data_IF_472246800434
#
_entry.id   IF_472246800434
#
_cell.length_a   1.000
_cell.length_b   1.000
_cell.length_c   1.000
_cell.angle_alpha   90.00
_cell.angle_beta   90.00
_cell.angle_gamma   90.00
#
_symmetry.space_group_name_H-M   'P 1'
#
loop_
_entity.id
_entity.type
_entity.pdbx_description
1 polymer ?
#
# COMPACT_ATOMS: atom_id res chain seq x y z
N UNK A 1 -29.87 -0.34 -5.88
CA UNK A 1 -28.30 -0.81 -5.30
C UNK A 1 -27.47 -0.36 -5.95
N UNK A 2 -26.86 -0.08 -5.09
CA UNK A 2 -25.42 0.01 -5.87
C UNK A 2 -24.89 -1.05 -6.53
N UNK A 3 -24.61 -1.00 -7.63
CA UNK A 3 -23.45 -2.07 -7.84
C UNK A 3 -22.73 -3.02 -7.28
N UNK A 4 -22.14 -3.60 -6.29
CA UNK A 4 -21.54 -4.55 -5.44
C UNK A 4 -19.94 -4.01 -6.14
N UNK A 5 -19.63 -4.67 -7.06
CA UNK A 5 -18.57 -5.11 -8.08
C UNK A 5 -18.32 -3.50 -8.32
N UNK A 6 -18.77 -2.36 -8.63
CA UNK A 6 -18.75 -1.09 -9.04
C UNK A 6 -17.16 -0.73 -8.50
N UNK A 7 -16.08 -0.14 -8.93
CA UNK A 7 -14.96 0.36 -8.79
C UNK A 7 -14.99 1.29 -7.70
N UNK A 8 -14.28 1.76 -6.56
CA UNK A 8 -14.21 3.13 -5.46
C UNK A 8 -14.03 4.49 -6.38
N UNK A 9 -15.31 5.13 -6.03
CA UNK A 9 -15.50 6.49 -6.83
C UNK A 9 -14.29 7.69 -6.10
N UNK A 10 -13.99 8.49 -6.81
CA UNK A 10 -12.90 9.74 -6.35
C UNK A 10 -13.09 10.05 -4.87
N UNK A 11 -14.67 10.18 -4.80
CA UNK A 11 -14.64 10.73 -3.38
C UNK A 11 -14.69 9.76 -2.17
N UNK A 12 -15.27 8.38 -2.54
CA UNK A 12 -15.11 7.37 -1.45
C UNK A 12 -13.44 7.26 -1.11
N UNK A 13 -12.94 7.58 -1.96
CA UNK A 13 -10.93 7.04 -2.07
C UNK A 13 -10.70 8.34 -1.06
N UNK A 14 -11.22 9.83 -1.74
CA UNK A 14 -10.58 10.93 -0.84
C UNK A 14 -10.90 10.92 0.67
N UNK A 15 -12.33 10.29 0.63
CA UNK A 15 -12.81 10.01 1.84
C UNK A 15 -11.76 9.54 3.00
N UNK A 16 -11.54 8.04 2.30
CA UNK A 16 -10.32 7.18 2.66
C UNK A 16 -9.47 7.56 3.48
N UNK A 17 -8.57 8.29 2.25
CA UNK A 17 -7.53 9.21 2.40
C UNK A 17 -7.47 10.39 3.74
N UNK A 18 -8.71 10.99 3.78
CA UNK A 18 -8.60 11.91 4.73
C UNK A 18 -8.92 11.55 5.85
N UNK A 19 -9.74 10.35 6.06
CA UNK A 19 -10.30 9.63 7.16
C UNK A 19 -8.84 8.68 7.86
N UNK A 20 -8.52 8.33 7.02
CA UNK A 20 -6.90 7.43 7.80
C UNK A 20 -6.23 8.83 8.22
N UNK A 21 -5.50 9.51 7.66
CA UNK A 21 -4.77 10.18 8.18
C UNK A 21 -4.80 11.15 9.25
N UNK A 22 -6.37 11.83 9.15
CA UNK A 22 -6.75 12.23 10.33
C UNK A 22 -6.90 11.38 11.49
N UNK A 23 -6.81 10.24 11.33
CA UNK A 23 -6.80 9.10 12.46
C UNK A 23 -5.58 8.76 13.01
N UNK A 24 -4.58 8.38 11.80
CA UNK A 24 -2.93 8.75 11.98
C UNK A 24 -3.03 9.40 12.96
N UNK A 25 -3.09 11.48 12.87
CA UNK A 25 -2.20 12.08 13.63
C UNK A 25 -3.09 12.11 14.80
N UNK A 26 -4.50 11.99 14.48
CA UNK A 26 -5.52 11.82 15.83
C UNK A 26 -4.57 11.33 17.20
N UNK A 27 -4.86 10.08 16.81
CA UNK A 27 -4.35 8.98 17.36
C UNK A 27 -2.61 8.65 18.10
N UNK A 28 -1.66 8.42 16.61
CA UNK A 28 -0.39 8.55 16.91
C UNK A 28 0.13 10.07 17.59
N UNK A 29 -0.52 11.42 17.44
CA UNK A 29 -0.22 12.58 18.27
C UNK A 29 -0.45 12.63 19.22
N UNK A 30 -2.23 11.99 19.36
CA UNK A 30 -2.50 12.14 20.95
C UNK A 30 -1.94 11.52 21.75
N UNK A 31 -1.35 9.89 21.39
CA UNK A 31 -0.49 8.94 22.29
C UNK A 31 1.03 9.64 22.87
N UNK A 32 1.92 10.85 21.67
CA UNK A 32 2.52 11.21 21.94
C UNK A 32 2.84 11.94 23.48
N UNK A 33 1.57 12.90 23.08
CA UNK A 33 1.19 14.01 24.11
C UNK A 33 0.66 13.51 25.47
N UNK A 34 -0.09 12.72 25.28
CA UNK A 34 -0.49 12.15 26.93
C UNK A 34 -0.02 10.91 27.23
N UNK A 35 1.17 10.50 26.62
CA UNK A 35 1.90 9.36 27.20
C UNK A 35 3.60 9.92 27.75
N UNK A 36 3.40 11.85 27.57
CA UNK A 36 4.60 12.64 27.46
C UNK A 36 5.84 11.97 26.91
N UNK A 37 5.67 11.41 25.55
CA UNK A 37 6.60 11.28 24.52
C UNK A 37 7.07 9.43 24.76
N UNK A 38 6.48 8.74 25.45
CA UNK A 38 6.91 7.42 26.09
C UNK A 38 7.12 6.93 24.62
N UNK A 39 8.21 6.78 24.61
CA UNK A 39 8.40 5.88 23.25
C UNK A 39 8.03 4.37 22.83
N UNK A 40 7.41 3.64 23.29
CA UNK A 40 6.93 2.86 22.83
C UNK A 40 5.89 2.84 22.68
N UNK A 41 4.80 3.34 23.36
CA UNK A 41 3.18 3.59 23.32
C UNK A 41 2.95 4.35 22.12
N UNK A 42 4.45 5.70 21.73
CA UNK A 42 4.03 6.43 20.65
C UNK A 42 4.63 5.54 19.35
N UNK A 43 5.42 4.79 19.05
CA UNK A 43 5.88 3.73 18.20
C UNK A 43 4.62 3.35 18.03
N UNK A 44 4.13 2.39 18.84
CA UNK A 44 2.96 1.35 18.95
C UNK A 44 1.44 1.86 18.53
N UNK A 45 1.27 3.43 18.50
CA UNK A 45 -0.31 4.11 18.48
C UNK A 45 0.05 4.09 16.60
N UNK A 46 1.03 4.88 16.41
CA UNK A 46 1.61 5.28 14.93
C UNK A 46 1.57 4.08 14.21
N UNK A 47 2.12 2.40 14.67
CA UNK A 47 2.17 1.74 14.03
C UNK A 47 1.07 0.99 13.73
N UNK A 48 -0.06 0.80 14.89
CA UNK A 48 -1.03 0.11 15.01
C UNK A 48 -2.22 0.67 13.75
N UNK A 49 -1.91 2.63 14.32
CA UNK A 49 -3.12 2.83 13.50
C UNK A 49 -2.88 2.77 12.23
N UNK A 50 -2.19 2.96 11.60
CA UNK A 50 -1.62 2.64 10.04
C UNK A 50 -2.31 0.82 9.67
N UNK A 51 -1.72 -0.09 10.26
CA UNK A 51 -1.64 -1.17 10.24
C UNK A 51 -3.77 -1.63 10.20
N UNK A 52 -4.32 -0.85 10.85
CA UNK A 52 -5.67 -1.01 11.03
C UNK A 52 -6.64 -0.50 10.25
N UNK A 53 -5.94 1.51 9.76
CA UNK A 53 -6.49 2.19 8.54
C UNK A 53 -6.40 1.28 7.57
N UNK A 54 -4.98 0.65 7.56
CA UNK A 54 -4.80 0.09 5.77
C UNK A 54 -5.80 -1.48 5.71
N UNK A 55 -6.06 -1.87 7.06
CA UNK A 55 -6.80 -3.01 6.32
C UNK A 55 -8.58 -2.24 6.64
N UNK A 56 -8.42 -1.31 6.92
CA UNK A 56 -10.57 -0.80 6.83
C UNK A 56 -10.39 -0.26 5.76
N UNK A 57 -9.91 0.33 5.19
CA UNK A 57 -9.78 1.64 4.09
C UNK A 57 -8.81 0.95 2.87
N UNK A 58 -8.14 0.39 3.21
CA UNK A 58 -6.56 0.18 1.95
C UNK A 58 -7.57 -0.23 0.85
N UNK A 59 -8.59 -1.34 0.66
CA UNK A 59 -9.62 -1.65 -0.32
C UNK A 59 -10.07 -0.94 -1.49
N UNK A 60 -10.34 1.07 -0.52
CA UNK A 60 -10.82 1.70 -1.41
C UNK A 60 -9.99 2.88 -1.98
N UNK A 61 -9.11 2.90 -1.24
CA UNK A 61 -8.14 4.19 -1.65
C UNK A 61 -6.47 3.79 -1.93
N UNK A 62 -6.41 2.28 -1.64
CA UNK A 62 -4.86 1.69 -1.57
C UNK A 62 -4.46 2.13 -0.05
N UNK A 63 -4.86 3.14 0.91
CA UNK A 63 -4.53 3.24 2.50
C UNK A 63 -3.13 3.91 1.99
N UNK A 64 -3.08 5.20 1.87
CA UNK A 64 -1.57 5.92 1.53
C UNK A 64 -1.54 6.47 2.62
N UNK A 65 -2.33 7.51 3.00
CA UNK A 65 -2.45 8.25 4.25
C UNK A 65 -1.20 9.29 4.38
N UNK A 66 -0.32 9.16 3.53
CA UNK A 66 0.73 10.19 3.35
C UNK A 66 1.42 10.64 2.22
N UNK A 67 1.40 11.94 2.32
CA UNK A 67 2.08 12.04 0.78
C UNK A 67 3.47 11.59 0.41
N UNK A 68 4.30 11.39 1.08
CA UNK A 68 5.18 10.71 0.97
C UNK A 68 5.26 9.31 0.12
N UNK A 69 4.83 8.70 0.51
CA UNK A 69 4.11 7.35 -0.32
C UNK A 69 3.00 7.46 -1.38
N UNK A 70 2.55 8.23 -1.64
CA UNK A 70 1.51 8.80 -2.51
C UNK A 70 2.59 8.92 -3.93
N UNK A 71 3.72 9.87 -3.68
CA UNK A 71 4.66 10.13 -4.32
C UNK A 71 5.69 9.23 -4.87
N UNK A 72 5.93 8.19 -4.27
CA UNK A 72 6.44 6.69 -4.36
C UNK A 72 6.02 6.08 -5.20
N UNK A 73 4.73 5.57 -4.55
CA UNK A 73 3.74 5.30 -5.50
C UNK A 73 3.77 4.98 -7.04
N UNK A 74 3.31 6.28 -7.07
CA UNK A 74 3.23 7.26 -8.36
C UNK A 74 4.41 6.95 -9.42
N UNK A 75 6.13 7.49 -8.45
CA UNK A 75 7.46 7.10 -9.57
C UNK A 75 7.66 5.61 -9.68
N UNK A 76 6.68 4.70 -8.52
CA UNK A 76 6.88 3.48 -8.74
C UNK A 76 6.03 2.61 -9.72
N UNK A 77 4.97 3.70 -10.66
CA UNK A 77 4.43 3.23 -11.57
C UNK A 77 2.77 2.71 -10.76
N UNK A 78 2.48 2.96 -9.60
CA UNK A 78 1.25 2.49 -8.98
C UNK A 78 0.23 2.91 -8.46
N UNK A 79 0.20 4.03 -9.19
CA UNK A 79 -0.95 5.15 -9.19
C UNK A 79 -0.55 6.31 -9.67
N UNK A 80 -1.61 6.93 -10.87
CA UNK A 80 -1.31 8.09 -10.99
C UNK A 80 -0.92 9.30 -10.51
N UNK A 81 -0.37 10.26 -11.41
CA UNK A 81 0.49 11.62 -11.11
C UNK A 81 -1.05 12.52 -10.64
N UNK A 82 -2.03 11.93 -10.96
CA UNK A 82 -3.50 12.67 -11.05
C UNK A 82 -4.22 12.60 -10.01
N UNK A 83 -3.86 11.36 -9.12
CA UNK A 83 -4.48 10.60 -8.04
C UNK A 83 -4.14 11.05 -7.23
N UNK A 84 -2.69 10.91 -7.19
CA UNK A 84 -1.61 10.60 -6.27
C UNK A 84 -1.70 12.19 -5.25
N UNK A 85 -2.02 13.24 -6.43
CA UNK A 85 -2.02 15.02 -6.04
C UNK A 85 -3.68 14.95 -5.16
N UNK A 86 -4.41 14.75 -5.81
CA UNK A 86 -5.98 14.36 -5.20
C UNK A 86 -5.42 13.87 -3.98
N UNK A 87 -4.97 12.62 -3.52
CA UNK A 87 -4.58 11.83 -2.42
C UNK A 87 -3.73 12.99 -1.54
N UNK A 88 -2.66 13.70 -2.14
CA UNK A 88 -2.00 14.52 -1.13
C UNK A 88 -2.68 15.24 -0.50
N UNK A 89 -3.92 16.48 -1.52
CA UNK A 89 -4.59 17.12 -0.68
C UNK A 89 -5.56 16.72 0.38
N UNK A 90 -5.97 15.38 -0.12
CA UNK A 90 -6.49 15.17 1.12
C UNK A 90 -6.15 14.39 2.19
N UNK A 91 -4.94 14.07 2.17
CA UNK A 91 -4.21 13.86 3.61
C UNK A 91 -3.86 15.14 4.29
N UNK A 92 -3.40 15.93 3.42
CA UNK A 92 -3.06 17.39 4.10
C UNK A 92 -4.41 17.93 4.71
N UNK A 93 -5.73 17.91 4.50
CA UNK A 93 -6.84 18.26 5.07
C UNK A 93 -7.26 17.40 6.51
N UNK A 94 -6.79 15.79 5.89
CA UNK A 94 -6.95 15.05 7.17
C UNK A 94 -6.20 15.32 8.20
N UNK A 95 -4.78 15.47 8.08
CA UNK A 95 -4.18 15.43 9.18
C UNK A 95 -4.44 17.18 9.94
N UNK A 96 -4.56 18.18 9.13
CA UNK A 96 -5.24 19.27 9.90
C UNK A 96 -6.49 19.27 10.69
N UNK A 97 -7.23 18.42 10.22
CA UNK A 97 -8.62 18.25 11.25
C UNK A 97 -8.25 17.34 12.30
N UNK A 98 -7.05 16.19 12.08
CA UNK A 98 -7.00 15.47 12.77
C UNK A 98 -6.44 16.21 14.11
N UNK A 99 -5.02 17.01 13.81
CA UNK A 99 -4.42 18.00 15.15
C UNK A 99 -5.36 19.07 15.73
N UNK A 100 -6.44 19.87 14.74
CA UNK A 100 -6.98 20.28 15.26
C UNK A 100 -8.84 20.12 16.26
N UNK A 101 -8.36 18.39 15.79
CA UNK A 101 -9.59 17.74 16.85
C UNK A 101 -8.56 17.56 18.35
N UNK A 102 -7.22 16.98 18.25
CA UNK A 102 -6.21 17.04 19.12
C UNK A 102 -6.27 18.23 19.96
N UNK A 103 -5.61 19.10 19.64
CA UNK A 103 -6.36 20.47 20.24
C UNK A 103 -6.92 21.02 20.84
N UNK A 104 -8.50 20.55 20.27
CA UNK A 104 -9.66 20.98 20.98
C UNK A 104 -9.32 19.75 22.61
N UNK A 105 -9.57 18.99 22.23
CA UNK A 105 -8.90 17.55 23.70
C UNK A 105 -8.22 18.29 24.82
N UNK A 106 -6.92 18.63 23.74
CA UNK A 106 -5.90 18.93 24.97
C UNK A 106 -6.42 20.03 25.70
N UNK A 107 -7.17 21.14 25.10
CA UNK A 107 -8.18 21.87 25.78
C UNK A 107 -8.64 21.85 27.44
N UNK A 108 -9.33 20.65 27.13
CA UNK A 108 -9.88 20.09 28.69
C UNK A 108 -8.83 19.83 29.53
N UNK A 109 -7.41 20.02 29.38
CA UNK A 109 -6.23 19.62 30.27
C UNK A 109 -6.12 21.02 30.65
N UNK A 110 -5.94 21.48 32.27
CA UNK A 110 -5.97 22.16 33.43
C UNK A 110 -4.19 23.05 32.61
N UNK A 111 -4.05 24.08 32.35
CA UNK A 111 -3.01 24.58 31.97
C UNK A 111 -1.98 24.40 30.68
N UNK A 112 -2.78 24.18 30.30
CA UNK A 112 -2.77 23.42 28.20
C UNK A 112 -2.86 25.09 27.52
N UNK A 113 -2.07 25.65 26.98
CA UNK A 113 -2.29 26.77 26.04
C UNK A 113 -2.52 26.36 25.03
N UNK A 114 -2.97 26.73 23.48
CA UNK A 114 -2.81 26.30 22.77
C UNK A 114 -2.23 27.12 21.49
N UNK A 115 -1.42 26.93 20.39
CA UNK A 115 -0.40 27.95 19.23
C UNK A 115 0.71 28.08 20.41
N UNK A 116 0.71 27.90 21.75
CA UNK A 116 1.94 27.61 22.74
C UNK A 116 2.79 26.72 21.79
N UNK A 117 4.32 27.04 21.91
CA UNK A 117 5.43 26.45 21.61
C UNK A 117 6.12 25.63 23.10
N UNK A 118 5.60 25.65 23.82
CA UNK A 118 5.69 24.58 25.09
C UNK A 118 4.93 23.82 25.32
N UNK A 119 3.83 23.89 24.29
CA UNK A 119 2.88 22.87 24.55
C UNK A 119 2.41 22.07 23.19
N UNK A 120 3.78 21.34 22.38
CA UNK A 120 3.67 20.51 21.11
C UNK A 120 2.83 19.60 20.91
N UNK A 121 1.79 19.35 19.90
CA UNK A 121 0.93 18.43 19.77
C UNK A 121 1.30 17.31 18.77
N UNK A 122 2.72 16.43 19.57
CA UNK A 122 3.05 15.52 19.22
C UNK A 122 4.24 15.92 17.35
N UNK A 123 4.36 17.06 17.54
CA UNK A 123 5.15 18.55 16.55
C UNK A 123 6.56 17.18 16.45
N UNK A 124 7.16 17.62 15.33
CA UNK A 124 8.28 17.27 14.08
C UNK A 124 9.23 18.38 14.51
N UNK A 125 10.91 18.08 14.93
CA UNK A 125 11.81 19.10 15.48
C UNK A 125 13.22 18.84 15.30
N UNK A 126 14.11 19.47 15.27
CA UNK A 126 15.46 18.97 15.36
C UNK A 126 16.29 20.21 15.97
N UNK A 127 16.04 21.39 16.66
CA UNK A 127 16.68 22.36 17.45
C UNK A 127 16.18 22.79 18.15
N UNK A 128 14.80 22.56 18.55
CA UNK A 128 14.07 22.89 19.73
C UNK A 128 13.31 21.95 20.45
N UNK A 129 12.68 22.06 22.05
CA UNK A 129 12.02 21.07 23.47
C UNK A 129 13.27 20.56 23.05
N UNK A 130 12.55 19.24 23.11
CA UNK A 130 13.50 17.91 23.33
C UNK A 130 14.56 17.24 22.07
N UNK A 131 14.53 18.06 21.24
CA UNK A 131 15.66 17.67 20.02
C UNK A 131 16.74 18.80 20.20
N UNK A 132 17.64 17.93 19.85
CA UNK A 132 19.30 19.03 20.13
C UNK A 132 19.77 18.11 19.18
N UNK A 133 19.16 18.27 17.60
CA UNK A 133 19.79 17.59 16.10
C UNK A 133 20.33 17.92 15.36
N UNK A 134 21.37 17.91 14.78
CA UNK A 134 21.88 19.11 13.46
C UNK A 134 20.88 18.66 12.41
N UNK A 135 20.24 19.97 11.71
CA UNK A 135 19.42 19.69 10.42
C UNK A 135 19.61 18.91 9.28
N UNK A 136 21.21 19.09 9.20
CA UNK A 136 21.54 17.55 8.22
C UNK A 136 21.26 16.46 8.57
N UNK A 137 21.62 16.16 9.78
CA UNK A 137 20.63 15.00 10.41
C UNK A 137 19.93 14.71 10.23
N UNK A 138 19.32 15.49 10.71
CA UNK A 138 17.28 15.16 10.33
C UNK A 138 16.92 15.10 9.16
N UNK A 139 17.24 15.88 8.14
CA UNK A 139 16.97 15.56 6.66
C UNK A 139 17.98 14.35 6.07
N UNK A 140 18.45 14.03 6.44
CA UNK A 140 19.33 12.42 5.93
C UNK A 140 18.88 11.27 6.93
N UNK A 141 17.99 11.22 7.96
CA UNK A 141 17.99 9.90 9.02
C UNK A 141 16.36 10.12 8.34
N UNK A 142 15.64 11.66 8.06
CA UNK A 142 14.42 11.03 7.41
C UNK A 142 14.00 10.59 6.09
N UNK A 143 14.96 11.17 5.26
CA UNK A 143 14.81 10.51 3.51
C UNK A 143 15.34 9.05 3.42
N UNK A 144 16.40 8.76 4.43
CA UNK A 144 16.83 7.29 4.69
C UNK A 144 15.66 6.10 4.97
N UNK A 145 15.10 6.64 6.38
CA UNK A 145 14.00 6.18 6.67
C UNK A 145 12.39 6.20 6.16
N UNK A 146 12.52 6.61 5.29
CA UNK A 146 11.50 7.33 4.58
C UNK A 146 11.36 6.69 3.30
N UNK A 147 12.49 6.30 2.65
CA UNK A 147 13.07 5.26 1.75
C UNK A 147 13.14 3.94 2.07
N UNK A 148 13.67 3.69 3.18
CA UNK A 148 13.12 2.10 3.64
C UNK A 148 11.89 2.04 3.52
N UNK A 149 11.06 2.66 4.39
CA UNK A 149 9.44 2.77 4.56
C UNK A 149 9.13 2.53 3.60
N UNK A 150 9.24 3.48 1.83
CA UNK A 150 8.35 3.47 1.03
C UNK A 150 8.61 2.07 0.76
N UNK A 151 9.95 1.38 -0.06
CA UNK A 151 10.47 0.24 0.06
C UNK A 151 9.88 -0.88 0.60
N UNK A 152 9.49 -1.43 1.47
CA UNK A 152 8.58 -2.03 2.28
C UNK A 152 7.66 -2.01 1.69
N UNK A 153 6.49 -0.75 1.61
CA UNK A 153 5.06 -0.89 1.22
C UNK A 153 5.46 -0.77 -0.37
N UNK A 154 5.95 -0.75 -1.24
CA UNK A 154 5.90 -1.35 -2.51
C UNK A 154 6.49 -2.16 -2.38
N UNK A 155 6.79 -3.00 -1.88
CA UNK A 155 7.42 -4.92 -1.80
C UNK A 155 6.53 -5.86 -1.19
N UNK A 156 5.69 -4.92 -0.06
CA UNK A 156 4.52 -5.93 0.92
C UNK A 156 3.40 -5.54 -0.42
N UNK A 157 3.47 -4.58 -1.15
CA UNK A 157 1.90 -5.01 -2.06
C UNK A 157 2.15 -5.28 -3.51
N UNK A 158 3.65 -5.70 -3.82
CA UNK A 158 3.69 -6.25 -5.10
C UNK A 158 3.04 -7.61 -5.27
N UNK A 159 2.35 -7.31 -6.66
CA UNK A 159 1.54 -8.65 -7.26
C UNK A 159 2.34 -9.84 -7.15
N UNK A 160 3.73 -10.22 -6.81
CA UNK A 160 3.99 -10.97 -6.39
C UNK A 160 4.34 -11.91 -5.25
N UNK A 161 3.47 -10.34 -4.35
CA UNK A 161 3.95 -10.98 -2.78
C UNK A 161 2.78 -12.42 -2.63
N UNK A 162 3.44 -13.24 -2.04
CA UNK A 162 2.84 -14.35 -1.56
C UNK A 162 1.56 -14.44 0.01
N UNK A 163 1.95 -13.08 0.37
CA UNK A 163 0.97 -13.11 1.40
C UNK A 163 0.47 -11.30 2.00
N UNK A 164 -0.38 -11.22 0.90
CA UNK A 164 -0.91 -9.53 0.58
C UNK A 164 -1.90 -9.38 1.88
N UNK A 165 -2.43 -10.22 2.55
CA UNK A 165 -2.88 -10.43 3.96
C UNK A 165 -2.22 -10.08 4.85
N UNK A 166 -1.38 -9.85 4.98
CA UNK A 166 -0.44 -9.52 5.58
C UNK A 166 0.69 -8.02 5.63
N UNK A 167 0.40 -7.68 4.48
CA UNK A 167 0.76 -6.40 4.16
C UNK A 167 0.33 -5.50 5.00
N UNK A 168 -0.76 -4.82 5.53
CA UNK A 168 -0.97 -3.99 6.38
C UNK A 168 -0.32 -4.10 7.81
N UNK A 169 0.33 -4.97 8.40
CA UNK A 169 0.47 -5.61 9.41
C UNK A 169 2.80 -5.40 9.21
N UNK A 170 2.81 -5.94 8.08
CA UNK A 170 4.10 -4.98 8.09
C UNK A 170 4.49 -4.00 7.59
N UNK A 171 3.67 -3.16 7.10
CA UNK A 171 3.54 -1.82 7.24
C UNK A 171 3.41 -0.50 8.77
N UNK A 172 2.75 -1.01 9.04
CA UNK A 172 2.35 -0.60 10.69
C UNK A 172 3.66 -1.67 11.47
N UNK A 173 3.97 -2.10 11.64
CA UNK A 173 5.20 -2.58 12.39
C UNK A 173 6.50 -1.90 11.80
N UNK A 174 6.85 -1.77 10.43
CA UNK A 174 7.70 -1.01 10.13
C UNK A 174 7.85 0.20 10.41
N UNK A 175 6.56 0.94 10.47
CA UNK A 175 6.51 2.34 10.88
C UNK A 175 6.53 2.49 12.43
N UNK A 176 6.39 1.82 13.06
CA UNK A 176 7.00 1.31 14.96
C UNK A 176 8.07 1.21 15.40
N UNK A 177 8.79 0.35 13.86
CA UNK A 177 10.31 0.31 14.28
C UNK A 177 11.10 1.61 13.75
N UNK A 178 10.78 2.18 12.92
CA UNK A 178 10.72 3.45 12.41
C UNK A 178 11.22 4.52 13.91
N UNK A 179 10.11 4.77 14.38
CA UNK A 179 9.40 5.45 15.21
C UNK A 179 10.48 5.05 16.65
N UNK A 180 10.50 4.03 16.91
CA UNK A 180 11.07 3.62 18.28
C UNK A 180 13.14 4.16 17.93
N UNK A 181 13.11 4.61 16.30
CA UNK A 181 14.44 4.70 16.35
C UNK A 181 14.72 6.17 16.33
N UNK A 182 13.51 7.29 15.25
CA UNK A 182 13.38 8.70 15.33
C UNK A 182 12.60 9.55 15.97
N UNK A 183 12.40 8.77 17.09
CA UNK A 183 11.43 9.57 18.16
C UNK A 183 12.33 10.85 18.90
N UNK A 184 13.71 10.37 19.16
CA UNK A 184 14.34 10.58 20.41
C UNK A 184 15.41 11.38 19.03
N UNK A 185 15.23 11.67 18.11
CA UNK A 185 15.82 12.10 17.06
C UNK A 185 15.22 13.35 16.79
N UNK A 186 14.02 13.44 15.92
CA UNK A 186 13.10 14.42 14.95
C UNK A 186 12.01 14.38 15.86
N UNK A 187 10.95 13.35 16.26
CA UNK A 187 9.63 12.96 16.67
C UNK A 187 9.23 12.06 15.54
N UNK A 188 10.11 11.33 14.28
CA UNK A 188 9.75 10.73 13.47
C UNK A 188 8.31 11.38 12.91
N UNK A 189 8.96 11.64 11.25
CA UNK A 189 7.52 12.57 10.15
C UNK A 189 7.98 11.06 9.06
N UNK A 190 8.43 11.13 8.58
CA UNK A 190 8.30 10.19 7.44
C UNK A 190 6.82 10.10 6.64
N UNK A 191 6.23 11.12 6.96
CA UNK A 191 4.83 11.65 6.60
C UNK A 191 5.10 13.02 6.55
N UNK A 192 4.86 14.04 5.59
CA UNK A 192 4.79 16.05 5.28
C UNK A 192 3.17 15.68 6.06
N UNK A 193 1.85 15.05 5.57
CA UNK A 193 0.80 15.79 6.16
C UNK A 193 1.05 15.29 7.81
N UNK A 194 1.58 14.38 8.32
CA UNK A 194 1.86 13.61 9.62
C UNK A 194 2.49 15.38 10.42
N UNK A 195 3.56 16.20 9.54
CA UNK A 195 4.20 16.83 10.21
C UNK A 195 3.82 18.09 10.16
N UNK A 196 2.92 18.70 9.15
CA UNK A 196 2.53 20.04 8.84
C UNK A 196 1.22 20.13 9.73
N UNK A 197 0.32 19.19 9.83
CA UNK A 197 -1.45 19.22 10.74
C UNK A 197 -0.63 19.70 12.33
N UNK A 198 0.08 19.44 12.95
CA UNK A 198 0.36 19.45 14.73
C UNK A 198 0.92 20.88 14.56
N UNK A 199 2.12 21.19 13.67
CA UNK A 199 2.94 22.03 14.04
C UNK A 199 2.14 23.57 13.45
N UNK A 200 0.86 23.38 12.83
CA UNK A 200 0.25 24.40 12.70
C UNK A 200 -0.58 24.93 13.76
N UNK A 201 -0.69 24.06 15.45
CA UNK A 201 -1.29 24.12 15.73
C UNK A 201 -0.65 24.57 17.67
N UNK A 202 0.67 23.92 17.42
CA UNK A 202 1.95 24.10 18.25
C UNK A 202 2.99 25.61 18.83
N UNK A 203 2.44 26.39 18.10
CA UNK A 203 2.96 27.46 18.13
C UNK A 203 4.01 27.60 16.79
N UNK A 204 4.67 29.45 16.83
CA UNK A 204 5.77 29.55 15.63
C UNK A 204 7.07 28.63 15.45
N UNK A 205 7.74 28.29 16.96
CA UNK A 205 9.03 27.61 16.35
C UNK A 205 9.08 26.40 16.13
N UNK A 206 7.87 25.80 15.91
CA UNK A 206 7.53 24.24 15.64
C UNK A 206 7.02 24.42 13.99
N UNK A 207 6.31 25.84 13.49
CA UNK A 207 5.62 25.86 11.99
C UNK A 207 7.07 25.93 11.12
N UNK A 208 8.26 27.43 11.82
CA UNK A 208 9.58 27.15 11.07
C UNK A 208 10.58 26.31 11.17
N UNK A 209 9.97 24.87 12.23
CA UNK A 209 11.49 23.96 12.20
C UNK A 209 10.33 22.62 11.03
N UNK A 210 9.41 22.90 10.30
CA UNK A 210 8.37 21.66 9.76
C UNK A 210 9.27 21.22 8.40
N UNK A 211 10.09 22.69 7.68
CA UNK A 211 10.41 22.54 6.63
C UNK A 211 11.50 20.73 5.93
N UNK A 212 12.04 20.54 6.57
CA UNK A 212 12.87 19.27 6.66
C UNK A 212 11.76 17.96 6.50
N UNK A 213 10.83 18.24 7.24
CA UNK A 213 10.01 17.16 7.16
C UNK A 213 8.79 17.18 5.90
N UNK A 214 8.90 18.19 5.22
CA UNK A 214 8.04 18.02 4.24
C UNK A 214 8.93 17.71 2.89
N UNK A 215 9.88 18.17 2.93
CA UNK A 215 11.27 17.70 1.91
C UNK A 215 11.86 16.24 1.71
N UNK A 216 12.49 16.08 2.62
CA UNK A 216 13.44 15.07 3.45
C UNK A 216 12.51 13.35 2.60
N UNK A 217 11.25 13.21 3.59
CA UNK A 217 10.62 11.95 2.62
C UNK A 217 10.17 12.21 1.63
N UNK A 218 10.04 13.25 0.86
CA UNK A 218 9.29 13.18 -0.78
C UNK A 218 11.05 13.03 -1.00
N UNK A 219 11.79 12.95 -0.98
CA UNK A 219 13.61 12.52 -1.53
C UNK A 219 13.25 11.53 -1.38
N UNK A 220 13.02 10.77 0.04
CA UNK A 220 13.06 9.47 0.44
C UNK A 220 12.53 8.94 -0.50
N UNK A 221 11.30 8.98 -0.26
CA UNK A 221 10.33 8.11 -1.56
C UNK A 221 10.59 8.03 -2.51
N UNK A 222 10.88 9.22 -3.33
CA UNK A 222 11.17 9.40 -4.79
C UNK A 222 12.20 8.30 -4.81
N UNK A 223 13.27 8.00 -4.09
CA UNK A 223 14.17 7.11 -4.29
C UNK A 223 14.18 6.21 -3.84
N UNK A 224 12.96 5.51 -3.17
CA UNK A 224 12.43 4.29 -3.38
C UNK A 224 11.49 3.85 -4.74
N UNK A 225 10.74 4.76 -4.58
CA UNK A 225 9.77 4.33 -5.97
C UNK A 225 10.87 4.22 -7.55
N UNK A 226 12.14 4.82 -7.27
CA UNK A 226 12.90 4.97 -8.84
C UNK A 226 13.23 3.69 -7.88
N UNK A 227 14.19 2.91 -7.24
CA UNK A 227 15.03 2.29 -6.67
C UNK A 227 14.36 0.71 -7.13
N UNK A 228 12.87 0.70 -6.27
CA UNK A 228 12.54 -0.52 -6.03
C UNK A 228 12.58 -1.35 -7.67
N UNK A 229 11.24 -0.34 -8.80
CA UNK A 229 11.37 -1.37 -9.74
C UNK A 229 12.79 -1.50 -10.52
N UNK A 230 13.68 -0.45 -10.47
CA UNK A 230 14.79 -0.80 -10.96
C UNK A 230 16.26 -1.49 -10.34
N UNK A 231 15.39 -2.26 -9.70
CA UNK A 231 15.89 -3.46 -8.91
C UNK A 231 15.25 -4.91 -9.05
N UNK A 232 14.28 -4.55 -8.84
CA UNK A 232 13.37 -5.70 -8.89
C UNK A 232 12.22 -5.88 -9.83
N UNK A 233 11.99 -4.66 -10.98
CA UNK A 233 11.50 -5.05 -11.93
C UNK A 233 9.90 -4.54 -11.38
N UNK A 234 8.92 -4.59 -12.01
CA UNK A 234 7.33 -4.33 -11.72
C UNK A 234 6.65 -5.78 -11.74
N UNK A 235 6.21 -5.95 -11.00
CA UNK A 235 5.22 -7.03 -10.50
C UNK A 235 4.01 -7.11 -11.53
N UNK A 236 3.77 -6.07 -12.08
CA UNK A 236 2.60 -5.62 -12.93
C UNK A 236 2.72 -4.48 -13.62
N UNK A 237 1.87 -4.45 -14.87
CA UNK A 237 1.91 -3.12 -15.89
C UNK A 237 1.65 -1.55 -14.85
N UNK A 238 2.65 -0.59 -14.75
CA UNK A 238 2.48 0.58 -14.31
C UNK A 238 1.27 0.85 -14.93
N UNK A 239 0.91 1.45 -13.88
CA UNK A 239 -0.23 2.77 -14.02
C UNK A 239 -0.34 3.48 -14.73
N UNK A 240 -1.26 3.85 -15.89
CA UNK A 240 -1.57 4.94 -16.69
C UNK A 240 -1.45 6.23 -16.17
N UNK A 241 -0.50 7.15 -16.69
CA UNK A 241 -0.12 8.72 -16.11
C UNK A 241 0.62 8.35 -14.75
N UNK A 242 1.48 6.83 -14.64
CA UNK A 242 2.62 7.01 -13.28
C UNK A 242 3.69 7.25 -14.17
N UNK A 243 4.60 6.97 -13.58
CA UNK A 243 6.23 7.21 -13.49
C UNK A 243 6.92 8.44 -14.20
N UNK A 244 7.68 8.50 -14.45
CA UNK A 244 8.68 8.87 -15.44
C UNK A 244 8.86 8.60 -16.94
N UNK A 245 8.23 8.84 -18.08
CA UNK A 245 8.40 8.60 -18.86
C UNK A 245 9.58 9.47 -19.86
N UNK A 246 10.63 9.17 -19.63
CA UNK A 246 11.67 9.72 -20.58
C UNK A 246 11.51 8.67 -22.22
N UNK A 247 10.51 9.20 -23.44
CA UNK A 247 10.73 8.92 -24.47
C UNK A 247 9.07 8.82 -24.51
N UNK A 248 8.46 9.36 -26.02
CA UNK A 248 7.37 9.42 -26.46
C UNK A 248 6.85 8.23 -26.64
N UNK A 249 5.98 7.62 -25.92
CA UNK A 249 5.03 6.26 -26.13
C UNK A 249 3.67 7.57 -26.04
N UNK A 250 3.19 6.93 -27.14
CA UNK A 250 1.45 7.57 -27.21
C UNK A 250 0.87 6.97 -26.30
N UNK A 251 -0.02 7.87 -25.31
CA UNK A 251 -0.56 7.25 -23.96
C UNK A 251 -1.74 6.54 -24.97
N UNK A 252 -2.19 5.28 -24.67
CA UNK A 252 -3.42 4.39 -24.85
C UNK A 252 -4.62 5.33 -24.05
N UNK A 253 -5.41 5.33 -24.67
CA UNK A 253 -6.62 5.90 -24.36
C UNK A 253 -7.05 5.25 -22.75
N UNK A 254 -7.17 6.56 -21.74
CA UNK A 254 -7.62 6.26 -20.56
C UNK A 254 -8.46 6.45 -20.33
N UNK A 255 -8.44 4.86 -19.45
CA UNK A 255 -9.83 4.37 -19.05
C UNK A 255 -10.26 5.28 -18.31
N UNK A 256 -11.84 5.54 -18.04
CA UNK A 256 -12.22 6.77 -17.51
C UNK A 256 -11.92 6.54 -16.00
N UNK A 257 -11.92 7.65 -15.17
CA UNK A 257 -11.99 8.03 -13.85
C UNK A 257 -12.63 6.78 -12.81
N UNK A 258 -11.70 5.70 -12.10
CA UNK A 258 -12.10 5.00 -11.39
C UNK A 258 -11.37 3.65 -11.51
N UNK A 259 -10.63 3.56 -12.16
CA UNK A 259 -10.24 2.31 -12.64
C UNK A 259 -9.19 2.03 -10.86
N UNK A 260 -9.28 0.47 -10.76
CA UNK A 260 -8.45 0.36 -9.37
C UNK A 260 -6.93 0.56 -9.47
N UNK A 261 -6.35 1.04 -8.98
CA UNK A 261 -4.95 0.97 -8.15
C UNK A 261 -4.21 -0.21 -8.12
N UNK A 262 -3.31 -0.68 -8.09
CA UNK A 262 -2.66 -1.51 -7.66
C UNK A 262 -2.96 -2.06 -6.32
N UNK A 263 -2.95 -1.31 -5.30
CA UNK A 263 -3.09 -1.04 -3.83
C UNK A 263 -4.29 -2.09 -3.87
N UNK A 264 -5.36 -1.20 -4.60
CA UNK A 264 -6.61 -1.73 -4.34
C UNK A 264 -6.93 -3.01 -5.29
N UNK A 265 -6.18 -3.35 -6.32
CA UNK A 265 -6.41 -4.79 -6.71
C UNK A 265 -5.90 -5.97 -5.97
N UNK A 266 -5.21 -5.69 -5.33
CA UNK A 266 -4.54 -6.42 -4.16
C UNK A 266 -5.44 -6.67 -3.14
N UNK A 267 -6.14 -5.83 -2.85
CA UNK A 267 -7.13 -5.91 -1.40
C UNK A 267 -8.42 -6.58 -1.69
N UNK A 268 -8.61 -6.11 -3.69
CA UNK A 268 -9.99 -7.23 -3.44
C UNK A 268 -9.65 -8.32 -4.55
N UNK A 269 -8.53 -8.59 -4.09
CA UNK A 269 -8.77 -10.33 -4.56
C UNK A 269 -9.70 -11.45 -3.84
N UNK A 270 -10.18 -12.40 -4.54
CA UNK A 270 -11.07 -13.31 -4.34
C UNK A 270 -10.48 -13.94 -3.07
N UNK A 271 -11.19 -14.08 -1.96
CA UNK A 271 -10.55 -14.86 -0.69
C UNK A 271 -10.20 -16.10 -1.23
N UNK A 272 -11.17 -16.80 -2.12
CA UNK A 272 -10.91 -17.92 -2.64
C UNK A 272 -9.52 -19.18 -2.29
N UNK A 273 -8.26 -18.34 -3.12
CA UNK A 273 -7.70 -19.03 -3.64
C UNK A 273 -6.46 -19.18 -2.54
N UNK A 274 -6.82 -18.77 -1.43
CA UNK A 274 -6.12 -18.78 0.11
C UNK A 274 -6.49 -20.10 1.35
N UNK A 275 -7.57 -20.44 1.48
CA UNK A 275 -8.46 -21.30 2.10
C UNK A 275 -7.90 -22.93 1.64
N UNK A 276 -7.31 -23.10 0.52
CA UNK A 276 -6.66 -24.22 -0.38
C UNK A 276 -5.46 -24.93 0.79
N UNK A 277 -4.77 -23.63 1.27
CA UNK A 277 -3.39 -24.63 1.91
C UNK A 277 -4.13 -24.31 4.08
N UNK A 278 -4.65 -23.68 4.68
CA UNK A 278 -4.48 -23.66 5.62
C UNK A 278 -5.78 -24.77 6.42
N UNK A 279 -5.49 -26.09 7.05
CA UNK A 279 -5.84 -27.16 7.42
C UNK A 279 -7.54 -26.77 8.34
N UNK A 280 -8.69 -26.81 7.45
CA UNK A 280 -9.64 -26.11 8.30
C UNK A 280 -10.76 -26.94 8.49
N UNK A 281 -11.24 -27.32 9.54
CA UNK A 281 -11.91 -28.34 10.25
C UNK A 281 -13.26 -28.54 9.48
N UNK A 282 -13.37 -29.72 9.26
CA UNK A 282 -14.24 -30.39 7.80
C UNK A 282 -15.78 -30.09 8.94
N UNK A 283 -16.77 -29.37 8.73
CA UNK A 283 -17.59 -30.12 9.36
C UNK A 283 -18.37 -31.13 8.58
N UNK A 284 -19.14 -32.55 9.58
CA UNK A 284 -19.45 -33.61 8.78
C UNK A 284 -20.44 -33.70 7.93
N UNK A 285 -21.92 -32.42 8.19
CA UNK A 285 -22.85 -32.72 7.27
C UNK A 285 -23.16 -31.80 5.95
N UNK A 286 -22.33 -30.85 5.57
CA UNK A 286 -22.45 -30.12 4.19
C UNK A 286 -21.93 -31.03 3.17
N UNK A 287 -23.15 -31.48 2.54
CA UNK A 287 -23.02 -32.58 0.79
C UNK A 287 -22.33 -31.43 -0.17
N UNK A 288 -21.72 -31.21 -0.19
CA UNK A 288 -20.61 -30.44 -1.40
C UNK A 288 -21.36 -30.88 -2.67
N UNK A 289 -21.20 -30.39 -3.74
CA UNK A 289 -21.84 -30.75 -5.22
C UNK A 289 -20.67 -30.95 -5.92
N UNK A 290 -20.45 -32.49 -6.63
CA UNK A 290 -19.00 -32.56 -7.05
C UNK A 290 -18.11 -31.83 -7.91
N UNK A 291 -17.10 -31.41 -7.42
CA UNK A 291 -15.93 -30.68 -8.23
C UNK A 291 -16.34 -31.83 -9.52
N UNK A 292 -16.04 -31.30 -10.56
CA UNK A 292 -15.89 -31.84 -11.52
C UNK A 292 -13.88 -31.90 -11.74
N UNK A 293 -13.43 -33.22 -11.53
CA UNK A 293 -12.02 -33.46 -11.43
C UNK A 293 -11.37 -32.89 -12.76
N UNK A 294 -10.38 -32.60 -12.48
CA UNK A 294 -9.57 -32.03 -13.86
C UNK A 294 -8.40 -33.36 -14.31
N UNK A 295 -8.52 -33.27 -15.80
CA UNK A 295 -8.33 -34.74 -16.30
C UNK A 295 -6.85 -34.61 -16.01
N UNK A 296 -6.15 -35.86 -16.15
CA UNK A 296 -4.73 -36.22 -15.32
C UNK A 296 -4.13 -36.34 -17.16
N UNK A 297 -3.34 -35.62 -17.60
CA UNK A 297 -2.85 -35.52 -19.01
C UNK A 297 -1.12 -36.15 -18.70
N UNK A 298 -0.65 -36.13 -19.43
CA UNK A 298 0.62 -37.14 -19.46
C UNK A 298 1.29 -37.45 -20.99
N UNK A 299 2.33 -36.80 -21.55
CA UNK A 299 2.53 -37.40 -22.59
C UNK A 299 1.61 -37.24 -23.53
N UNK A 300 0.51 -35.96 -23.73
CA UNK A 300 -0.44 -36.13 -25.09
C UNK A 300 -1.43 -37.15 -24.76
N UNK A 301 -1.49 -38.00 -24.03
CA UNK A 301 -2.60 -38.81 -23.20
C UNK A 301 -3.27 -38.22 -21.85
N UNK A 302 -4.53 -38.71 -21.64
CA UNK A 302 -5.79 -38.35 -20.72
C UNK A 302 -6.01 -39.59 -19.91
N UNK A 303 -5.81 -39.65 -18.71
CA UNK A 303 -6.47 -40.83 -17.58
C UNK A 303 -8.13 -40.41 -17.78
N UNK A 304 -8.51 -41.60 -18.22
CA UNK A 304 -10.31 -41.87 -18.15
C UNK A 304 -10.31 -42.98 -16.84
N UNK A 305 -11.41 -42.31 -16.02
CA UNK A 305 -11.20 -42.90 -14.84
C UNK A 305 -12.48 -43.77 -14.31
N UNK A 306 -13.25 -43.92 -15.62
CA UNK A 306 -14.41 -44.69 -15.67
C UNK A 306 -13.89 -46.11 -16.47
N UNK A 307 -13.26 -45.39 -17.97
CA UNK A 307 -12.53 -47.23 -18.65
C UNK A 307 -11.45 -47.32 -18.21
N UNK A 308 -10.87 -47.07 -16.96
CA UNK A 308 -9.70 -47.17 -16.62
C UNK A 308 -8.31 -47.45 -17.54
N UNK A 309 -8.28 -46.48 -18.11
CA UNK A 309 -7.63 -46.54 -19.04
C UNK A 309 -6.68 -45.14 -19.93
N UNK A 310 -6.05 -44.82 -20.39
CA UNK A 310 -5.02 -43.69 -21.15
C UNK A 310 -5.54 -43.63 -22.54
N UNK A 311 -6.55 -42.71 -22.69
CA UNK A 311 -7.20 -42.05 -24.01
C UNK A 311 -6.27 -40.73 -24.60
N UNK A 312 -5.96 -40.71 -25.69
CA UNK A 312 -5.65 -39.31 -26.77
C UNK A 312 -6.02 -38.53 -26.10
N UNK A 313 -5.35 -37.33 -25.75
CA UNK A 313 -5.99 -35.89 -24.60
C UNK A 313 -6.70 -35.28 -26.00
N UNK A 314 -8.26 -34.76 -25.60
CA UNK A 314 -8.36 -33.82 -26.59
C UNK A 314 -7.96 -32.57 -26.58
N UNK A 315 -7.44 -31.77 -27.89
CA UNK A 315 -6.90 -30.55 -27.74
C UNK A 315 -8.04 -30.21 -28.03
N UNK A 316 -8.61 -28.42 -26.97
CA UNK A 316 -9.37 -27.62 -26.87
C UNK A 316 -9.25 -27.18 -28.02
N UNK A 317 -10.64 -26.72 -28.45
CA UNK A 317 -10.76 -26.07 -29.93
C UNK A 317 -9.87 -25.17 -30.39
N UNK A 318 -9.41 -24.98 -31.25
CA UNK A 318 -8.56 -23.48 -31.48
C UNK A 318 -9.12 -22.39 -32.53
N UNK A 319 -9.52 -21.22 -31.59
CA UNK A 319 -10.29 -20.00 -32.11
C UNK A 319 -9.39 -19.15 -33.06
N UNK A 320 -9.71 -19.37 -34.28
CA UNK A 320 -9.61 -19.35 -35.86
C UNK A 320 -8.56 -17.99 -35.83
N UNK A 321 -7.11 -18.50 -36.56
CA UNK A 321 -6.35 -18.37 -37.56
C UNK A 321 -6.48 -18.77 -38.62
N UNK A 322 -6.80 -17.07 -39.76
CA UNK A 322 -7.26 -17.51 -41.21
C UNK A 322 -5.66 -17.58 -41.94
N UNK A 323 -6.09 -19.24 -43.03
CA UNK A 323 -5.35 -19.16 -43.88
C UNK A 323 -3.94 -18.93 -44.36
N UNK A 324 -3.31 -20.32 -44.53
CA UNK A 324 -2.10 -20.75 -45.17
C UNK A 324 -2.62 -22.11 -45.87
N UNK A 325 -1.99 -22.46 -47.05
CA UNK A 325 -2.70 -23.98 -47.70
C UNK A 325 -1.27 -24.92 -47.52
N UNK A 326 -1.75 -26.39 -47.43
CA UNK A 326 -1.25 -27.03 -46.98
C UNK A 326 0.12 -27.80 -47.89
N UNK A 327 1.70 -27.92 -47.84
CA UNK A 327 2.38 -28.73 -48.33
C UNK A 327 2.24 -29.72 -47.38
N UNK A 328 2.63 -30.90 -48.13
CA UNK A 328 3.25 -31.79 -48.21
C UNK A 328 3.35 -33.18 -46.52
N UNK A 329 3.08 -34.19 -47.02
CA UNK A 329 2.75 -35.54 -45.93
C UNK A 329 4.25 -35.81 -44.86
N UNK A 330 4.03 -36.13 -43.99
CA UNK A 330 4.93 -37.10 -43.24
C UNK A 330 4.59 -37.94 -42.26
N UNK A 331 4.68 -39.08 -42.21
CA UNK A 331 4.19 -40.10 -41.47
C UNK A 331 4.06 -39.78 -40.03
N UNK A 332 2.35 -40.10 -39.22
CA UNK A 332 2.18 -40.40 -38.36
C UNK A 332 3.08 -41.50 -37.31
N UNK A 333 4.13 -40.86 -36.86
CA UNK A 333 5.28 -41.82 -35.46
C UNK A 333 4.03 -42.23 -34.18
N UNK A 334 3.26 -43.27 -34.54
CA UNK A 334 2.95 -43.91 -33.15
C UNK A 334 3.00 -43.90 -32.09
N UNK A 335 2.88 -43.39 -30.98
CA UNK A 335 3.86 -43.17 -29.88
C UNK A 335 3.08 -43.82 -29.10
N UNK A 336 3.28 -44.99 -28.03
CA UNK A 336 3.17 -46.02 -27.77
C UNK A 336 2.78 -45.63 -26.21
N UNK A 337 1.52 -45.95 -25.66
CA UNK A 337 1.01 -45.67 -24.30
C UNK A 337 2.23 -45.84 -22.99
N UNK A 338 2.29 -45.00 -21.79
CA UNK A 338 3.13 -45.35 -20.87
C UNK A 338 2.60 -46.81 -20.65
N UNK A 339 3.77 -47.38 -19.86
CA UNK A 339 3.49 -48.91 -19.21
C UNK A 339 2.76 -48.63 -17.75
N UNK A 340 1.72 -49.06 -17.63
CA UNK A 340 0.57 -49.22 -16.22
C UNK A 340 1.71 -50.19 -15.32
#
# INVERSE_FOLDING_TARGET
MADADAPPTLVQKLGAETIGTFTLVLVGCGVAVTSDGDLVATGFAFGLTITFMVYALGRISGGHFNPAVSIGAAIGGRVSWREAGTYIGAQFVGAILGALVLMILMLGIDGFEAFDSNFPLGTNGFSEGPYDYAVWAALLVELVMTALFVFVILSVTDARNEHPALAPLAIGVTLAMIHFMLIPLTGTSVNPARSLGPALFSGVDWIVQVWPFLIAPVLGAGLAGFAYPALFGQGAEPVVGSGFRFGGQKAAAVPGYGAPDQYQQQWNQPVEEHQAQAGGYVDPGAHAAPQAEQPIIQDGWQWDPHAQQWIPAQQPPHQGQQGWPPEGGSEATQVRPPDA
#
